data_IF_934342189024
#
_entry.id   IF_934342189024
#
_cell.length_a   1.000
_cell.length_b   1.000
_cell.length_c   1.000
_cell.angle_alpha   90.00
_cell.angle_beta   90.00
_cell.angle_gamma   90.00
#
_symmetry.space_group_name_H-M   'P 1'
#
loop_
_entity.id
_entity.type
_entity.pdbx_description
1 polymer ?
#
# COMPACT_ATOMS: atom_id res chain seq x y z
N UNK A 1 24.18 -4.35 43.46
CA UNK A 1 24.12 -5.24 42.21
C UNK A 1 22.76 -5.69 41.89
N UNK A 2 21.31 -5.68 42.85
CA UNK A 2 20.07 -5.63 41.92
C UNK A 2 19.56 -5.17 41.01
N UNK A 3 19.99 -3.76 40.47
CA UNK A 3 19.73 -3.10 39.11
C UNK A 3 20.14 -3.48 37.76
N UNK A 4 21.38 -3.82 37.94
CA UNK A 4 22.05 -4.41 36.74
C UNK A 4 21.15 -5.66 36.41
N UNK A 5 20.82 -6.58 37.14
CA UNK A 5 20.06 -7.79 36.61
C UNK A 5 18.61 -7.40 36.11
N UNK A 6 18.32 -6.14 36.64
CA UNK A 6 16.73 -6.05 36.41
C UNK A 6 17.31 -5.19 34.77
N UNK A 7 18.12 -4.72 34.58
CA UNK A 7 18.33 -4.01 32.93
C UNK A 7 18.75 -5.59 32.12
N UNK A 8 19.67 -6.30 32.46
CA UNK A 8 19.76 -7.39 31.98
C UNK A 8 18.88 -8.46 31.66
N UNK A 9 17.79 -8.53 32.42
CA UNK A 9 16.85 -9.36 31.86
C UNK A 9 15.57 -8.52 31.16
N UNK A 10 15.59 -7.27 31.27
CA UNK A 10 14.75 -6.12 30.16
C UNK A 10 15.19 -6.46 29.02
N UNK A 11 16.82 -6.57 28.64
CA UNK A 11 17.37 -6.28 27.95
C UNK A 11 17.13 -8.01 27.09
N UNK A 12 17.61 -9.16 27.91
CA UNK A 12 16.94 -10.23 27.44
C UNK A 12 15.39 -10.46 26.65
N UNK A 13 14.56 -9.91 27.70
CA UNK A 13 12.82 -10.15 27.21
C UNK A 13 12.79 -8.70 25.73
N UNK A 14 13.78 -7.83 25.71
CA UNK A 14 13.25 -7.09 24.52
C UNK A 14 13.70 -8.10 23.14
N UNK A 15 15.23 -8.55 23.44
CA UNK A 15 15.66 -9.52 22.52
C UNK A 15 15.02 -10.50 22.19
N UNK A 16 14.45 -11.37 23.11
CA UNK A 16 13.49 -12.51 23.23
C UNK A 16 12.23 -12.22 22.58
N UNK A 17 11.71 -11.08 22.77
CA UNK A 17 10.67 -10.50 22.07
C UNK A 17 10.84 -10.53 20.39
N UNK A 18 11.93 -9.72 20.26
CA UNK A 18 12.42 -9.36 18.71
C UNK A 18 12.60 -10.60 18.24
N UNK A 19 12.81 -11.69 18.76
CA UNK A 19 13.09 -13.34 17.95
C UNK A 19 12.01 -13.84 18.12
N UNK A 20 11.00 -14.18 18.87
CA UNK A 20 9.71 -15.17 19.32
C UNK A 20 8.67 -14.50 18.95
N UNK A 21 8.50 -13.40 19.01
CA UNK A 21 7.25 -12.68 18.61
C UNK A 21 8.20 -12.46 16.81
N UNK A 22 7.62 -12.61 16.11
CA UNK A 22 7.06 -12.11 14.21
C UNK A 22 6.33 -11.07 14.56
N UNK A 23 7.44 -9.92 15.59
CA UNK A 23 6.65 -8.66 15.08
C UNK A 23 6.26 -8.25 13.87
N UNK A 24 5.15 -7.84 13.43
CA UNK A 24 4.90 -7.59 12.03
C UNK A 24 6.17 -6.33 11.77
N UNK A 25 6.59 -6.56 10.26
CA UNK A 25 7.39 -5.41 9.74
C UNK A 25 6.79 -4.38 9.86
N UNK A 26 7.50 -3.06 9.74
CA UNK A 26 7.41 -1.81 9.44
C UNK A 26 5.93 -1.10 8.22
N UNK A 27 6.49 -2.52 7.34
CA UNK A 27 5.20 -2.58 6.33
C UNK A 27 3.96 -3.10 7.14
N UNK A 28 3.47 -3.88 7.88
CA UNK A 28 1.97 -4.70 8.27
C UNK A 28 1.73 -3.55 8.81
N UNK A 29 2.67 -3.21 10.29
CA UNK A 29 1.58 -2.06 10.93
C UNK A 29 1.42 -0.95 10.10
N UNK A 30 2.08 -0.40 8.82
CA UNK A 30 1.26 0.66 7.87
C UNK A 30 -0.09 -0.13 7.28
N UNK A 31 0.13 -0.78 7.04
CA UNK A 31 -1.28 -1.92 6.44
C UNK A 31 -2.29 -1.67 7.22
N UNK A 32 -1.72 -2.15 8.49
CA UNK A 32 -2.78 -2.10 9.69
C UNK A 32 -3.22 -1.01 9.72
N UNK A 33 -2.40 -0.01 10.19
CA UNK A 33 -2.85 1.60 10.78
C UNK A 33 -3.50 2.10 9.31
N UNK A 34 -4.06 1.78 7.90
CA UNK A 34 -4.64 1.89 6.56
C UNK A 34 -5.48 0.85 7.02
N UNK A 35 -6.06 0.49 7.05
CA UNK A 35 -7.51 -0.87 7.17
C UNK A 35 -8.52 0.15 7.04
N UNK A 36 -9.24 -0.29 6.35
CA UNK A 36 -10.73 0.14 6.77
C UNK A 36 -11.94 -0.07 7.56
N UNK A 37 -11.06 -0.40 9.01
CA UNK A 37 -11.95 -0.46 10.40
C UNK A 37 -12.59 0.76 10.97
N UNK A 38 -13.69 0.79 11.13
CA UNK A 38 -14.25 2.08 11.94
C UNK A 38 -13.88 2.64 12.88
N UNK A 39 -13.10 1.96 13.61
CA UNK A 39 -12.52 2.57 14.82
C UNK A 39 -10.88 3.29 14.67
N UNK A 40 -10.46 3.15 13.01
CA UNK A 40 -8.82 3.45 12.78
C UNK A 40 -7.85 3.01 13.81
N UNK A 41 -6.98 3.69 13.45
CA UNK A 41 -5.24 2.98 13.75
C UNK A 41 -5.17 3.71 15.48
N UNK A 42 -5.06 2.59 16.08
CA UNK A 42 -4.76 2.30 17.59
C UNK A 42 -3.13 3.21 17.71
N UNK A 43 -3.21 3.97 18.93
CA UNK A 43 -2.28 5.03 19.07
C UNK A 43 -1.11 4.11 19.33
N UNK A 44 -0.85 3.51 19.86
CA UNK A 44 0.46 2.48 19.87
C UNK A 44 1.27 2.69 18.33
N UNK A 45 0.67 1.85 17.40
CA UNK A 45 0.37 1.75 16.20
C UNK A 45 1.37 2.63 15.30
N UNK A 46 0.63 3.95 15.66
CA UNK A 46 1.00 5.42 15.21
C UNK A 46 2.23 5.44 15.88
N UNK A 47 2.40 5.57 17.21
CA UNK A 47 3.84 5.99 17.69
C UNK A 47 4.89 5.28 17.20
N UNK A 48 5.18 3.96 16.76
CA UNK A 48 5.79 2.96 16.39
C UNK A 48 6.17 3.75 14.60
N UNK A 49 4.99 3.67 13.91
CA UNK A 49 5.11 3.95 12.33
C UNK A 49 5.81 5.70 12.53
N UNK A 50 5.38 6.77 13.28
CA UNK A 50 6.05 7.99 13.33
C UNK A 50 7.66 7.69 13.85
N UNK A 51 8.67 6.71 15.15
CA UNK A 51 9.35 6.95 14.95
C UNK A 51 10.86 6.00 13.93
N UNK A 52 9.41 5.23 12.75
CA UNK A 52 10.03 4.78 12.22
C UNK A 52 10.05 5.61 10.90
N UNK A 53 9.84 6.94 10.93
CA UNK A 53 9.78 7.94 9.95
C UNK A 53 10.98 8.16 9.82
N UNK A 54 12.09 8.18 11.13
CA UNK A 54 13.56 8.52 10.94
C UNK A 54 14.17 7.78 10.50
N UNK A 55 14.26 6.89 10.08
CA UNK A 55 15.24 5.66 9.36
C UNK A 55 14.81 5.76 7.48
N UNK A 56 16.03 5.88 6.96
CA UNK A 56 15.51 6.03 5.50
C UNK A 56 14.87 5.06 5.00
N UNK A 57 15.03 3.31 5.40
CA UNK A 57 15.36 2.42 4.38
C UNK A 57 13.81 2.27 5.19
N UNK A 58 13.12 2.47 6.25
CA UNK A 58 11.72 2.24 6.66
C UNK A 58 10.50 3.21 6.26
N UNK A 59 11.52 4.61 6.47
CA UNK A 59 10.61 5.55 5.43
C UNK A 59 9.73 5.30 4.01
N UNK A 60 10.96 4.45 3.44
CA UNK A 60 10.78 4.51 2.22
C UNK A 60 9.79 3.07 1.93
N UNK A 61 9.48 2.55 2.84
CA UNK A 61 8.71 0.73 3.05
C UNK A 61 6.93 2.18 3.41
N UNK A 62 7.03 2.65 4.19
CA UNK A 62 5.80 3.40 4.82
C UNK A 62 5.43 4.34 3.85
N UNK A 63 6.03 4.88 2.92
CA UNK A 63 5.63 5.76 1.85
C UNK A 63 5.09 4.97 0.63
N UNK A 64 5.89 4.20 0.08
CA UNK A 64 5.47 2.73 -0.67
C UNK A 64 3.99 2.47 -0.66
N UNK A 65 3.84 2.07 0.74
CA UNK A 65 2.12 1.42 1.39
C UNK A 65 1.53 2.56 1.04
N UNK A 66 1.75 3.88 1.80
CA UNK A 66 1.12 4.81 1.80
C UNK A 66 0.52 5.32 0.29
N UNK A 67 1.44 5.07 -0.43
CA UNK A 67 1.10 5.59 -1.71
C UNK A 67 0.23 4.39 -2.45
N UNK A 68 0.97 3.15 -2.38
CA UNK A 68 -0.02 1.81 -2.76
C UNK A 68 -1.32 2.07 -2.91
N UNK A 69 -1.76 2.30 -0.96
CA UNK A 69 -3.24 2.57 -0.89
C UNK A 69 -4.07 3.92 -1.62
N UNK A 70 -3.72 4.66 -1.83
CA UNK A 70 -4.14 5.58 -1.91
C UNK A 70 -4.52 5.84 -3.42
N UNK A 71 -3.54 4.91 -4.52
CA UNK A 71 -4.05 5.51 -6.29
C UNK A 71 -5.29 4.82 -6.59
N UNK A 72 -6.10 3.92 -5.67
CA UNK A 72 -7.44 3.60 -5.77
C UNK A 72 -8.10 4.57 -5.76
N UNK A 73 -8.20 5.30 -4.45
CA UNK A 73 -8.89 6.66 -4.48
C UNK A 73 -8.48 8.04 -4.91
N UNK A 74 -7.53 7.76 -5.76
CA UNK A 74 -6.92 9.38 -6.21
C UNK A 74 -7.56 9.21 -7.77
N UNK A 75 -7.57 7.87 -8.34
CA UNK A 75 -8.24 7.37 -9.38
C UNK A 75 -9.68 7.73 -9.15
N UNK A 76 -10.43 7.24 -8.25
CA UNK A 76 -11.63 7.40 -7.87
C UNK A 76 -11.81 8.92 -7.89
N UNK A 77 -11.09 9.91 -7.36
CA UNK A 77 -11.35 11.21 -6.88
C UNK A 77 -10.90 11.98 -8.83
N UNK A 78 -10.42 11.31 -9.55
CA UNK A 78 -10.57 11.83 -10.83
C UNK A 78 -10.84 10.72 -11.90
N UNK A 79 -11.79 10.16 -11.86
CA UNK A 79 -12.57 9.49 -12.51
C UNK A 79 -12.93 9.68 -14.11
N UNK A 80 -13.09 11.00 -13.65
CA UNK A 80 -13.83 12.12 -14.93
C UNK A 80 -12.99 12.61 -16.49
N UNK A 81 -11.68 12.55 -15.55
CA UNK A 81 -10.50 12.36 -16.42
C UNK A 81 -10.27 11.27 -17.26
N UNK A 82 -10.42 10.23 -16.46
CA UNK A 82 -10.31 8.58 -17.29
C UNK A 82 -11.26 8.55 -18.46
N UNK A 83 -12.55 8.93 -17.87
CA UNK A 83 -13.53 8.88 -18.33
C UNK A 83 -13.63 9.26 -20.08
N UNK A 84 -13.02 10.67 -19.67
CA UNK A 84 -12.51 11.17 -21.04
C UNK A 84 -11.71 10.77 -22.33
N UNK A 85 -11.01 9.82 -21.78
CA UNK A 85 -10.17 9.18 -22.12
C UNK A 85 -10.46 7.62 -22.90
N UNK A 86 -11.70 7.24 -22.73
CA UNK A 86 -12.22 5.80 -22.97
C UNK A 86 -12.64 6.41 -24.57
N UNK A 87 -13.38 7.33 -24.69
CA UNK A 87 -13.51 8.12 -25.77
C UNK A 87 -12.45 8.61 -26.90
N UNK A 88 -11.21 8.38 -26.38
CA UNK A 88 -10.52 8.92 -27.33
C UNK A 88 -9.95 8.73 -28.91
N UNK A 89 -10.60 9.28 -29.76
CA UNK A 89 -9.80 9.42 -30.58
C UNK A 89 -8.83 9.72 -31.46
N UNK A 90 -8.17 9.58 -31.86
CA UNK A 90 -6.39 9.89 -32.54
C UNK A 90 -6.60 8.86 -33.64
N UNK A 91 -6.19 9.69 -34.82
CA UNK A 91 -5.48 9.10 -36.42
C UNK A 91 -4.49 9.71 -36.99
N UNK A 92 -3.06 9.14 -37.30
CA UNK A 92 -1.64 9.40 -37.38
C UNK A 92 -1.97 10.01 -38.85
N UNK A 93 -0.91 11.04 -39.14
CA UNK A 93 -0.76 11.11 -40.54
C UNK A 93 -0.56 9.77 -41.46
N UNK A 94 -0.14 8.81 -41.35
CA UNK A 94 -0.22 8.04 -42.14
C UNK A 94 -1.73 7.03 -42.17
N UNK A 95 -2.41 7.70 -41.19
CA UNK A 95 -4.15 7.04 -41.61
C UNK A 95 -4.71 5.84 -40.42
N UNK A 96 -3.28 5.47 -39.48
CA UNK A 96 -3.81 4.84 -38.35
C UNK A 96 -4.38 4.73 -37.28
N UNK A 97 -5.37 4.40 -36.87
CA UNK A 97 -5.78 4.79 -35.40
C UNK A 97 -4.82 4.48 -34.57
N UNK A 98 -4.69 5.45 -33.62
CA UNK A 98 -3.56 5.24 -32.56
C UNK A 98 -4.34 5.30 -30.88
N UNK A 99 -5.66 6.42 -31.14
CA UNK A 99 -6.40 6.27 -29.92
C UNK A 99 -6.53 4.69 -29.24
N UNK A 100 -6.94 3.77 -30.14
CA UNK A 100 -7.49 2.26 -29.80
C UNK A 100 -6.81 1.78 -28.23
N UNK A 101 -5.49 2.01 -28.48
CA UNK A 101 -4.72 1.41 -26.82
C UNK A 101 -4.76 2.30 -25.76
N UNK A 102 -5.28 3.63 -25.90
CA UNK A 102 -4.89 4.43 -25.14
C UNK A 102 -7.20 4.08 -23.82
N UNK A 103 -7.91 4.21 -25.58
CA UNK A 103 -8.99 3.75 -24.71
C UNK A 103 -9.00 2.90 -24.14
N UNK A 104 -8.82 1.36 -24.54
CA UNK A 104 -8.59 0.31 -23.60
C UNK A 104 -8.18 0.00 -22.33
N UNK A 105 -6.61 1.03 -22.23
CA UNK A 105 -6.54 1.09 -21.38
C UNK A 105 -7.07 1.60 -20.13
N UNK A 106 -7.91 2.56 -20.60
CA UNK A 106 -8.68 3.45 -19.78
C UNK A 106 -10.34 3.07 -19.79
N UNK A 107 -10.59 2.38 -20.53
CA UNK A 107 -11.71 1.13 -20.24
C UNK A 107 -11.29 -0.07 -19.39
N UNK A 108 -10.43 -0.48 -19.23
CA UNK A 108 -9.91 -1.49 -18.50
C UNK A 108 -9.88 -0.64 -16.88
N UNK A 109 -9.18 0.35 -16.92
CA UNK A 109 -8.91 0.65 -15.64
C UNK A 109 -10.25 1.55 -15.02
N UNK A 110 -11.17 1.81 -15.86
CA UNK A 110 -12.67 1.59 -15.12
C UNK A 110 -13.26 0.70 -14.55
N UNK A 111 -12.61 -0.12 -15.04
CA UNK A 111 -13.46 -1.88 -15.10
C UNK A 111 -13.13 -2.40 -13.75
N UNK A 112 -11.89 -2.04 -13.33
CA UNK A 112 -11.15 -2.16 -12.64
C UNK A 112 -11.12 -1.40 -11.14
N UNK A 113 -11.47 0.01 -11.44
CA UNK A 113 -11.58 0.92 -10.07
C UNK A 113 -12.95 1.06 -9.70
N UNK A 114 -13.79 0.81 -10.61
CA UNK A 114 -15.17 0.75 -10.28
C UNK A 114 -15.48 -0.60 -9.37
N UNK A 115 -14.80 -1.77 -9.28
CA UNK A 115 -15.46 -2.72 -8.86
C UNK A 115 -14.26 -3.75 -7.59
N UNK A 116 -14.87 -3.41 -6.34
CA UNK A 116 -13.64 -3.23 -5.55
C UNK A 116 -13.59 -4.84 -5.07
N UNK A 117 -14.62 -5.76 -5.47
CA UNK A 117 -14.17 -7.64 -5.67
C UNK A 117 -13.07 -7.79 -6.19
N UNK A 118 -12.85 -6.89 -7.64
CA UNK A 118 -11.90 -7.26 -8.26
C UNK A 118 -10.52 -6.57 -8.04
N UNK A 119 -10.43 -5.45 -7.68
CA UNK A 119 -9.32 -4.98 -7.00
C UNK A 119 -8.50 -5.79 -6.20
N UNK A 120 -9.65 -6.22 -4.96
CA UNK A 120 -9.00 -7.14 -3.52
C UNK A 120 -8.51 -8.61 -4.49
N UNK A 121 -9.27 -9.22 -5.70
CA UNK A 121 -8.77 -10.44 -5.89
C UNK A 121 -7.41 -9.74 -6.74
N UNK A 122 -7.04 -8.88 -7.56
CA UNK A 122 -5.65 -8.85 -7.96
C UNK A 122 -4.89 -8.12 -7.25
N UNK A 123 -4.65 -7.63 -6.18
CA UNK A 123 -4.43 -7.10 -4.75
C UNK A 123 -3.55 -9.09 -3.87
N UNK A 124 -4.85 -9.81 -4.01
CA UNK A 124 -4.51 -11.11 -3.84
C UNK A 124 -3.00 -11.81 -4.80
N UNK A 125 -4.21 -11.43 -5.84
CA UNK A 125 -2.75 -12.60 -6.56
C UNK A 125 -1.91 -11.76 -6.99
N UNK A 126 -1.37 -10.36 -7.09
CA UNK A 126 -0.29 -9.47 -7.17
C UNK A 126 0.73 -10.42 -5.46
N UNK A 127 -0.07 -10.46 -4.62
CA UNK A 127 1.02 -10.47 -3.09
C UNK A 127 1.30 -12.01 -3.37
N UNK A 128 0.60 -12.78 -3.74
CA UNK A 128 0.98 -14.54 -4.07
C UNK A 128 2.26 -14.62 -5.13
N UNK A 129 1.99 -13.64 -6.16
CA UNK A 129 3.08 -13.79 -6.90
C UNK A 129 4.49 -12.92 -6.44
N UNK A 130 4.33 -12.04 -5.56
CA UNK A 130 5.86 -12.05 -5.17
C UNK A 130 7.03 -13.09 -3.99
N UNK A 131 5.81 -13.75 -3.74
CA UNK A 131 7.00 -14.63 -3.13
C UNK A 131 6.75 -16.15 -3.98
N UNK A 132 6.37 -16.14 -4.81
CA UNK A 132 7.37 -16.94 -5.64
C UNK A 132 8.52 -16.64 -6.66
#
# INVERSE_FOLDING_TARGET
>A
MKKVFGQTVRDLKRGVNKKVLKVPGIEQKVLDATSNESWGPHGSLLADIALATRSSSEYQIIMAVLWKQRVIDDIRGHTYLIMTLSDFQYIDSSGREQGSNVRKISQSLLGLVNDNERVTEVRQKASANRDK
#
